data_IF_229713820836
#
_entry.id   IF_229713820836
#
_cell.length_a   1.000
_cell.length_b   1.000
_cell.length_c   1.000
_cell.angle_alpha   90.00
_cell.angle_beta   90.00
_cell.angle_gamma   90.00
#
_symmetry.space_group_name_H-M   'P 1'
#
loop_
_entity.id
_entity.type
_entity.pdbx_description
1 polymer ?
#
# COMPACT_ATOMS: atom_id res chain seq x y z
N UNK A 1 -9.33 -3.63 0.64
CA UNK A 1 -8.65 -2.71 -0.56
C UNK A 1 -8.55 -0.64 0.65
N UNK A 2 -8.08 0.25 -0.87
CA UNK A 2 -8.42 1.22 -0.15
C UNK A 2 -9.50 1.93 0.07
N UNK A 3 -10.26 2.65 1.30
CA UNK A 3 -11.18 3.46 1.22
C UNK A 3 -11.81 4.37 -0.05
N UNK A 4 -12.52 4.34 -1.04
CA UNK A 4 -12.36 5.50 -1.92
C UNK A 4 -13.96 6.46 -1.38
N UNK A 5 -14.44 6.59 -0.36
CA UNK A 5 -15.32 6.82 0.55
C UNK A 5 -15.24 7.58 1.73
N UNK A 6 -16.11 8.57 2.95
CA UNK A 6 -16.16 8.77 3.63
C UNK A 6 -15.18 9.38 4.22
N UNK A 7 -15.13 9.06 6.03
CA UNK A 7 -14.01 10.17 7.05
C UNK A 7 -12.84 9.17 6.45
N UNK A 8 -12.98 8.28 5.85
CA UNK A 8 -11.63 7.29 5.88
C UNK A 8 -10.96 7.07 4.18
N UNK A 9 -11.87 7.67 3.36
CA UNK A 9 -11.27 7.72 2.26
C UNK A 9 -9.45 8.13 2.04
N UNK A 10 -8.73 7.18 1.35
CA UNK A 10 -7.42 7.51 1.09
C UNK A 10 -6.48 6.09 2.07
N UNK A 11 -7.23 5.49 3.14
CA UNK A 11 -6.34 4.68 4.27
C UNK A 11 -7.44 3.45 3.44
N UNK A 12 -6.18 2.80 4.14
CA UNK A 12 -6.74 0.82 4.38
C UNK A 12 -7.32 0.20 5.49
N UNK A 13 -8.21 -0.34 5.89
CA UNK A 13 -8.73 -0.96 6.69
C UNK A 13 -7.91 -1.91 7.35
N UNK A 14 -7.66 -1.61 9.07
CA UNK A 14 -6.66 -3.20 9.47
C UNK A 14 -7.33 -4.16 9.73
N UNK A 15 -8.41 -5.03 9.27
CA UNK A 15 -8.96 -6.00 8.52
C UNK A 15 -8.29 -6.48 7.36
N UNK A 16 -7.56 -5.56 6.61
CA UNK A 16 -6.96 -5.80 5.58
C UNK A 16 -5.59 -6.44 5.40
N UNK A 17 -5.05 -6.57 6.97
CA UNK A 17 -3.80 -7.10 6.57
C UNK A 17 -3.47 -7.78 7.98
N UNK A 18 -2.62 -9.15 8.14
CA UNK A 18 -2.58 -10.18 9.77
C UNK A 18 -2.68 -9.32 10.57
N UNK A 19 -1.46 -8.41 10.62
CA UNK A 19 -0.84 -7.57 11.35
C UNK A 19 -1.46 -6.24 11.95
N UNK A 20 -3.06 -5.73 11.26
CA UNK A 20 -3.02 -4.87 10.84
C UNK A 20 -4.11 -4.46 12.72
N UNK A 21 -5.06 -5.34 12.49
CA UNK A 21 -5.52 -5.63 14.00
C UNK A 21 -5.18 -5.17 15.46
N UNK A 22 -4.21 -5.29 15.37
CA UNK A 22 -3.30 -5.50 16.56
C UNK A 22 -2.40 -3.25 16.25
N UNK A 23 -1.66 -3.20 14.90
CA UNK A 23 -0.95 -2.39 14.79
C UNK A 23 -2.19 -1.03 14.21
N UNK A 24 -3.53 -1.53 13.93
CA UNK A 24 -4.37 -0.85 13.62
C UNK A 24 -4.07 0.60 11.88
N UNK A 25 -5.11 1.48 11.89
CA UNK A 25 -5.50 1.83 10.44
C UNK A 25 -4.10 2.58 10.01
N UNK A 26 -3.07 3.32 11.12
CA UNK A 26 -2.14 4.29 10.72
C UNK A 26 -0.67 3.13 10.03
N UNK A 27 -0.61 2.21 10.87
CA UNK A 27 0.55 1.45 10.15
C UNK A 27 0.07 0.40 8.89
N UNK A 28 -0.97 0.20 8.48
CA UNK A 28 -1.97 -0.68 7.46
C UNK A 28 -2.26 0.22 6.03
N UNK A 29 -2.01 1.53 6.66
CA UNK A 29 -2.27 2.84 5.49
C UNK A 29 -0.77 2.83 4.80
N UNK A 30 0.29 3.51 6.27
CA UNK A 30 1.54 3.82 5.81
C UNK A 30 2.28 2.34 5.12
N UNK A 31 2.09 1.05 5.59
CA UNK A 31 2.53 0.30 4.85
C UNK A 31 2.14 -0.32 3.49
N UNK A 32 0.73 0.25 2.97
CA UNK A 32 0.47 0.29 1.78
C UNK A 32 0.66 1.17 0.89
N UNK A 33 1.05 1.98 1.52
CA UNK A 33 1.63 3.12 0.87
C UNK A 33 3.29 3.04 0.36
N UNK A 34 3.72 2.21 1.70
CA UNK A 34 5.09 2.51 0.93
C UNK A 34 5.63 0.89 0.01
N UNK A 35 4.64 -0.31 -0.21
CA UNK A 35 4.63 -0.73 -1.21
C UNK A 35 3.86 -0.01 -2.41
N UNK A 36 2.93 0.94 -2.54
CA UNK A 36 2.83 1.08 -4.05
C UNK A 36 3.71 2.58 -4.27
N UNK A 37 4.57 3.04 -3.46
CA UNK A 37 5.56 3.82 -3.78
C UNK A 37 6.95 2.95 -4.43
N UNK A 38 7.54 1.81 -3.84
CA UNK A 38 7.93 0.89 -4.66
C UNK A 38 7.59 0.34 -6.42
N UNK A 39 6.47 -0.09 -6.44
CA UNK A 39 5.42 -0.35 -7.33
C UNK A 39 5.72 0.29 -8.11
N UNK A 40 5.34 1.80 -7.77
CA UNK A 40 4.97 3.17 -9.19
C UNK A 40 6.33 3.79 -9.42
N UNK A 41 7.15 4.05 -8.05
CA UNK A 41 8.45 4.57 -8.06
C UNK A 41 9.60 4.13 -8.90
N UNK A 42 9.58 2.67 -8.79
CA UNK A 42 10.62 1.49 -8.43
C UNK A 42 10.54 0.91 -9.80
N UNK A 43 9.35 0.61 -10.29
CA UNK A 43 8.84 -0.82 -11.57
C UNK A 43 9.69 -0.22 -12.42
N UNK A 44 9.49 1.00 -12.87
CA UNK A 44 9.87 1.93 -14.49
C UNK A 44 11.32 1.48 -14.67
N UNK A 45 12.27 1.35 -13.44
CA UNK A 45 13.27 0.96 -13.14
C UNK A 45 13.46 -0.98 -13.97
N UNK A 46 13.07 -1.71 -13.43
CA UNK A 46 12.52 -3.20 -14.29
C UNK A 46 12.26 -2.95 -15.22
N UNK A 47 11.16 -1.79 -15.38
CA UNK A 47 10.75 -2.00 -17.32
C UNK A 47 12.44 -1.41 -18.32
N UNK A 48 13.52 -1.07 -17.28
CA UNK A 48 15.07 -0.55 -17.79
C UNK A 48 15.51 -1.86 -18.41
N UNK A 49 15.38 -2.64 -17.05
CA UNK A 49 15.62 -3.87 -17.21
C UNK A 49 14.96 -5.00 -18.09
N UNK A 50 15.17 -4.91 -19.37
CA UNK A 50 15.00 -5.95 -20.23
C UNK A 50 16.48 -7.11 -19.99
N UNK A 51 15.88 -8.07 -19.32
CA UNK A 51 16.99 -8.88 -18.94
C UNK A 51 16.35 -9.90 -20.65
N UNK A 52 18.21 -10.06 -21.34
CA UNK A 52 18.11 -11.35 -22.15
C UNK A 52 17.68 -12.32 -21.77
#
# INVERSE_FOLDING_TARGET
MQETSGHQAGSWPPSADPHGTAAGRLYTTAFATAILEVYYRHAPLFRQLELE
#
